data_IF_263632234113
#
_entry.id   IF_263632234113
#
_cell.length_a   1.000
_cell.length_b   1.000
_cell.length_c   1.000
_cell.angle_alpha   90.00
_cell.angle_beta   90.00
_cell.angle_gamma   90.00
#
_symmetry.space_group_name_H-M   'P 1'
#
loop_
_entity.id
_entity.type
_entity.pdbx_description
1 polymer ?
#
# COMPACT_ATOMS: atom_id res chain seq x y z
N UNK A 1 1.06 -37.05 -10.25
CA UNK A 1 2.30 -37.13 -9.70
C UNK A 1 2.92 -37.63 -11.31
N UNK A 2 2.59 -38.37 -11.55
CA UNK A 2 3.65 -38.51 -13.03
C UNK A 2 4.02 -38.11 -14.05
N UNK A 3 3.53 -37.27 -14.30
CA UNK A 3 3.44 -35.98 -15.09
C UNK A 3 3.83 -34.67 -14.58
N UNK A 4 3.49 -34.41 -13.77
CA UNK A 4 4.48 -33.06 -12.80
C UNK A 4 5.94 -33.56 -12.65
N UNK A 5 6.24 -34.79 -12.22
CA UNK A 5 7.69 -35.35 -11.61
C UNK A 5 8.52 -35.31 -13.43
N UNK A 6 8.14 -35.88 -14.67
CA UNK A 6 8.10 -35.45 -16.28
C UNK A 6 8.24 -33.92 -16.28
N UNK A 7 7.26 -33.33 -16.16
CA UNK A 7 7.28 -31.86 -15.94
C UNK A 7 8.79 -31.33 -15.57
N UNK A 8 9.08 -31.59 -14.27
CA UNK A 8 10.05 -30.92 -13.49
C UNK A 8 11.80 -31.61 -14.13
N UNK A 9 11.68 -32.66 -14.42
CA UNK A 9 12.84 -33.25 -15.14
C UNK A 9 13.15 -32.75 -16.59
N UNK A 10 12.10 -32.38 -17.42
CA UNK A 10 12.07 -31.66 -18.43
C UNK A 10 12.43 -30.19 -18.15
N UNK A 11 12.04 -29.75 -17.16
CA UNK A 11 12.84 -28.28 -17.05
C UNK A 11 13.95 -28.19 -16.46
N UNK A 12 14.33 -28.88 -15.32
CA UNK A 12 15.88 -28.90 -15.11
C UNK A 12 16.90 -29.77 -16.08
N UNK A 13 16.16 -30.57 -17.38
CA UNK A 13 17.35 -30.47 -18.29
C UNK A 13 17.59 -29.82 -19.17
N UNK A 14 16.28 -28.73 -19.50
CA UNK A 14 16.05 -27.92 -20.79
C UNK A 14 17.01 -26.33 -20.02
N UNK A 15 16.71 -26.18 -18.72
CA UNK A 15 17.41 -24.64 -17.81
C UNK A 15 18.33 -25.09 -17.49
N UNK A 16 18.24 -26.33 -16.87
CA UNK A 16 19.64 -26.47 -15.89
C UNK A 16 19.25 -26.79 -14.72
N UNK A 17 20.59 -27.30 -14.07
CA UNK A 17 19.64 -27.75 -12.45
C UNK A 17 19.65 -26.06 -11.82
N UNK A 18 21.02 -24.90 -11.75
CA UNK A 18 20.98 -24.08 -10.88
C UNK A 18 19.95 -22.63 -11.54
N UNK A 19 19.89 -23.01 -12.77
CA UNK A 19 18.88 -22.05 -12.76
C UNK A 19 17.07 -22.28 -12.16
N UNK A 20 17.16 -23.43 -12.33
CA UNK A 20 16.26 -24.27 -11.47
C UNK A 20 15.92 -24.00 -10.20
N UNK A 21 17.15 -24.24 -9.66
CA UNK A 21 16.81 -23.83 -8.33
C UNK A 21 16.76 -22.23 -7.73
N UNK A 22 17.44 -21.56 -9.00
CA UNK A 22 16.90 -20.19 -8.80
C UNK A 22 15.65 -19.88 -9.09
N UNK A 23 14.96 -20.53 -10.02
CA UNK A 23 13.49 -19.92 -10.14
C UNK A 23 12.72 -20.37 -9.02
N UNK A 24 13.32 -21.67 -8.52
CA UNK A 24 12.31 -22.18 -7.18
C UNK A 24 12.41 -21.52 -6.12
N UNK A 25 13.57 -20.52 -6.21
CA UNK A 25 13.90 -19.83 -5.33
C UNK A 25 13.21 -18.07 -5.30
N UNK A 26 13.03 -17.83 -6.56
CA UNK A 26 12.09 -16.49 -7.20
C UNK A 26 10.80 -16.65 -6.97
N UNK A 27 10.17 -17.85 -6.86
CA UNK A 27 9.07 -18.13 -7.16
C UNK A 27 8.64 -18.67 -5.72
N UNK A 28 9.42 -18.06 -4.73
CA UNK A 28 9.26 -18.31 -3.37
C UNK A 28 8.89 -19.98 -2.72
N UNK A 29 9.01 -20.93 -3.42
CA UNK A 29 8.88 -21.97 -3.15
C UNK A 29 10.17 -22.67 -1.42
N UNK A 30 11.15 -21.96 -1.72
CA UNK A 30 11.80 -22.22 -0.36
C UNK A 30 11.55 -21.40 0.71
N UNK A 31 10.48 -20.33 0.65
CA UNK A 31 10.35 -19.32 1.69
C UNK A 31 8.88 -20.23 2.30
N UNK A 32 8.38 -21.35 1.85
CA UNK A 32 7.34 -22.01 2.28
C UNK A 32 7.47 -22.97 3.31
N UNK A 33 9.02 -23.32 3.65
CA UNK A 33 9.14 -24.17 4.58
C UNK A 33 9.22 -23.74 6.05
N UNK A 34 10.03 -22.35 6.14
CA UNK A 34 9.16 -21.69 7.41
C UNK A 34 8.10 -21.10 7.35
N UNK A 35 7.75 -20.71 6.55
CA UNK A 35 6.47 -19.84 6.73
C UNK A 35 5.01 -21.04 6.19
N UNK A 36 4.25 -21.43 7.10
CA UNK A 36 2.88 -23.06 6.60
C UNK A 36 1.94 -22.21 5.88
N UNK A 37 1.82 -21.16 5.98
CA UNK A 37 0.71 -20.41 5.36
C UNK A 37 0.79 -20.51 3.81
N UNK A 38 2.13 -20.05 3.20
CA UNK A 38 2.57 -19.93 2.30
C UNK A 38 2.54 -21.24 1.78
N UNK A 39 3.36 -22.36 2.61
CA UNK A 39 2.93 -23.48 2.03
C UNK A 39 1.35 -23.97 1.84
N UNK A 40 0.68 -23.65 2.79
CA UNK A 40 -1.06 -23.97 2.79
C UNK A 40 -1.57 -23.56 0.93
N UNK A 41 -1.33 -22.08 0.71
CA UNK A 41 -1.72 -21.56 -0.19
C UNK A 41 -0.96 -21.95 -1.39
N UNK A 42 0.17 -22.43 -1.74
CA UNK A 42 0.84 -23.18 -2.48
C UNK A 42 -0.27 -24.55 -2.84
N UNK A 43 -0.35 -25.48 -1.59
CA UNK A 43 -1.08 -26.67 -1.91
C UNK A 43 -2.32 -26.30 -2.72
N UNK A 44 -2.94 -25.47 -2.03
CA UNK A 44 -3.84 -24.68 -2.81
C UNK A 44 -4.16 -24.43 -4.48
N UNK A 45 -3.20 -23.82 -4.63
CA UNK A 45 -2.78 -23.44 -6.33
C UNK A 45 -3.10 -24.67 -6.88
N UNK A 46 -2.49 -26.22 -6.59
CA UNK A 46 -2.29 -26.96 -7.18
C UNK A 46 -3.81 -27.52 -7.90
N UNK A 47 -4.52 -27.10 -8.84
CA UNK A 47 -5.49 -27.34 -9.26
C UNK A 47 -6.41 -26.20 -9.36
N UNK A 48 -5.91 -24.78 -8.92
CA UNK A 48 -6.95 -23.92 -9.24
C UNK A 48 -6.71 -23.20 -10.75
N UNK A 49 -7.47 -22.39 -10.91
CA UNK A 49 -7.56 -21.35 -12.22
C UNK A 49 -7.01 -19.91 -11.65
N UNK A 50 -5.74 -20.03 -12.17
CA UNK A 50 -5.24 -18.29 -12.36
C UNK A 50 -6.64 -17.14 -12.92
N UNK A 51 -7.18 -16.37 -12.07
CA UNK A 51 -8.00 -15.72 -12.72
C UNK A 51 -7.33 -13.86 -13.62
N UNK A 52 -6.58 -13.68 -12.87
CA UNK A 52 -6.07 -12.63 -12.75
C UNK A 52 -5.02 -12.30 -11.94
N UNK A 53 -3.93 -11.37 -12.39
CA UNK A 53 -3.02 -10.33 -11.92
C UNK A 53 -2.99 -9.02 -11.63
N UNK A 54 -3.07 -8.40 -10.28
CA UNK A 54 -2.67 -6.97 -9.87
C UNK A 54 -1.53 -6.08 -10.91
N UNK A 55 -1.43 -4.84 -10.62
CA UNK A 55 -0.49 -4.02 -10.86
C UNK A 55 0.75 -4.37 -9.78
N UNK A 56 0.03 -4.60 -8.22
CA UNK A 56 1.25 -5.22 -7.23
C UNK A 56 1.87 -6.39 -7.88
N UNK A 57 1.15 -7.43 -8.57
CA UNK A 57 1.95 -8.60 -9.07
C UNK A 57 1.51 -9.85 -8.15
N UNK A 58 0.06 -9.18 -7.00
CA UNK A 58 -0.54 -10.10 -6.50
C UNK A 58 -1.05 -11.09 -7.37
N UNK A 59 -1.34 -12.60 -7.53
CA UNK A 59 -2.16 -13.55 -8.06
C UNK A 59 -3.22 -14.10 -7.55
N UNK A 60 -4.96 -14.11 -8.13
CA UNK A 60 -6.00 -14.30 -7.68
C UNK A 60 -6.22 -15.58 -8.36
N UNK A 61 -6.59 -16.71 -7.46
CA UNK A 61 -6.66 -17.81 -7.95
C UNK A 61 -8.12 -18.36 -7.35
N UNK A 62 -8.78 -19.22 -8.16
CA UNK A 62 -10.42 -19.77 -8.27
C UNK A 62 -10.38 -20.90 -8.15
N UNK A 63 -10.98 -22.02 -7.46
CA UNK A 63 -11.59 -23.05 -7.52
C UNK A 63 -12.81 -23.89 -7.32
N UNK A 64 -13.59 -23.69 -7.89
CA UNK A 64 -15.29 -23.54 -8.10
C UNK A 64 -15.85 -25.45 -7.85
N UNK A 65 -15.58 -26.31 -7.60
CA UNK A 65 -15.56 -27.32 -7.98
C UNK A 65 -15.26 -28.04 -6.16
N UNK A 66 -14.34 -28.60 -6.22
CA UNK A 66 -13.76 -29.60 -5.05
C UNK A 66 -13.65 -29.15 -3.91
N UNK A 67 -14.04 -27.59 -3.75
CA UNK A 67 -13.56 -26.97 -2.47
C UNK A 67 -14.82 -26.10 -1.97
N UNK A 68 -14.43 -26.55 -0.27
CA UNK A 68 -15.34 -25.79 0.51
C UNK A 68 -15.91 -24.07 0.54
N UNK A 69 -17.15 -23.79 0.27
CA UNK A 69 -17.73 -22.60 -0.01
C UNK A 69 -17.24 -21.91 1.01
N UNK A 70 -16.83 -20.45 0.50
CA UNK A 70 -15.51 -19.55 1.18
C UNK A 70 -14.18 -19.82 0.68
N UNK A 71 -13.94 -20.96 0.67
CA UNK A 71 -12.38 -21.25 0.74
C UNK A 71 -11.64 -20.96 -0.86
N UNK A 72 -13.03 -20.94 -2.21
CA UNK A 72 -12.52 -21.30 -2.95
C UNK A 72 -11.75 -19.86 -4.05
N UNK A 73 -11.86 -18.79 -3.43
CA UNK A 73 -11.42 -17.20 -3.68
C UNK A 73 -10.38 -17.34 -3.22
N UNK A 74 -9.19 -17.04 -3.50
CA UNK A 74 -8.06 -16.73 -2.62
C UNK A 74 -6.75 -16.14 -3.30
N UNK A 75 -5.69 -15.17 -2.39
CA UNK A 75 -4.83 -14.34 -3.32
C UNK A 75 -3.44 -14.92 -2.96
N UNK A 76 -2.71 -14.93 -3.73
CA UNK A 76 -1.22 -15.12 -3.37
C UNK A 76 -0.56 -13.95 -3.53
N UNK A 77 -0.26 -12.97 -2.51
CA UNK A 77 0.36 -11.98 -2.28
C UNK A 77 2.41 -12.49 -3.59
N UNK A 78 2.62 -10.84 -3.92
CA UNK A 78 3.80 -10.87 -4.45
C UNK A 78 4.86 -10.90 -3.87
N UNK A 79 4.72 -10.28 -2.71
CA UNK A 79 5.78 -10.04 -1.51
C UNK A 79 5.52 -11.37 -0.75
N UNK A 80 6.63 -12.24 -0.53
CA UNK A 80 6.71 -13.49 0.37
C UNK A 80 7.09 -12.87 1.52
N UNK A 81 7.87 -12.02 1.71
CA UNK A 81 8.45 -12.27 3.23
C UNK A 81 7.66 -11.34 4.55
N UNK A 82 6.83 -10.11 3.75
CA UNK A 82 5.76 -9.16 4.87
C UNK A 82 4.69 -8.92 3.94
N UNK A 83 3.90 -9.93 3.92
CA UNK A 83 2.55 -9.68 3.38
C UNK A 83 1.78 -9.40 4.34
N UNK A 84 0.42 -8.69 3.26
CA UNK A 84 0.12 -8.12 5.02
C UNK A 84 -1.77 -8.13 3.74
N UNK A 85 -2.70 -8.38 4.83
CA UNK A 85 -4.52 -7.92 3.77
C UNK A 85 -4.60 -6.63 3.34
N UNK A 86 -4.18 -5.70 3.81
CA UNK A 86 -4.31 -4.07 2.73
C UNK A 86 -3.36 -4.03 1.97
N UNK A 87 -2.78 -5.25 1.31
CA UNK A 87 -1.98 -5.15 0.09
C UNK A 87 -2.87 -5.36 -1.42
N UNK A 88 -4.31 -5.93 -1.16
CA UNK A 88 -5.16 -5.86 -2.11
C UNK A 88 -5.57 -4.87 -2.59
N UNK A 89 -5.94 -4.27 -3.85
CA UNK A 89 -5.94 -3.16 -4.26
C UNK A 89 -7.97 -3.18 -4.12
N UNK A 90 -8.81 -2.08 -4.26
CA UNK A 90 -10.13 -2.75 -4.09
C UNK A 90 -11.10 -3.14 -5.13
N UNK A 91 -10.34 -2.76 -6.10
CA UNK A 91 -11.23 -3.61 -7.52
C UNK A 91 -10.93 -5.03 -7.36
N UNK A 92 -9.93 -5.72 -6.62
CA UNK A 92 -9.77 -6.90 -6.30
C UNK A 92 -10.31 -7.25 -5.04
N UNK A 93 -10.48 -6.19 -4.32
CA UNK A 93 -10.92 -6.66 -2.88
C UNK A 93 -12.56 -7.14 -2.47
N UNK A 94 -13.53 -6.35 -3.61
CA UNK A 94 -14.65 -6.98 -3.95
C UNK A 94 -14.84 -8.07 -4.46
N UNK A 95 -14.14 -8.70 -5.42
CA UNK A 95 -14.25 -10.36 -5.91
C UNK A 95 -13.57 -11.13 -4.81
N UNK A 96 -12.67 -10.72 -4.48
CA UNK A 96 -12.15 -11.66 -3.02
C UNK A 96 -12.63 -12.09 -1.93
N UNK A 97 -13.56 -11.19 -1.41
CA UNK A 97 -14.65 -11.03 -0.23
C UNK A 97 -15.91 -11.26 -0.84
N UNK A 98 -15.92 -11.95 -1.96
CA UNK A 98 -17.90 -12.50 -2.03
C UNK A 98 -18.49 -11.13 -2.20
N UNK A 99 -17.95 -10.22 -2.21
CA UNK A 99 -19.44 -8.65 -2.36
C UNK A 99 -19.57 -8.92 -4.05
N UNK A 100 -19.39 -8.87 -5.33
CA UNK A 100 -19.47 -9.18 -6.45
C UNK A 100 -18.25 -10.15 -6.77
N UNK A 101 -18.80 -10.89 -7.91
CA UNK A 101 -18.46 -11.82 -9.39
C UNK A 101 -17.78 -10.67 -10.34
N UNK A 102 -17.47 -9.86 -10.51
CA UNK A 102 -16.98 -8.79 -11.40
C UNK A 102 -15.38 -9.07 -10.60
N UNK A 103 -14.34 -9.53 -12.07
CA UNK A 103 -13.34 -9.30 -11.81
C UNK A 103 -12.64 -8.01 -11.64
N UNK A 104 -11.43 -7.54 -11.06
CA UNK A 104 -10.95 -6.57 -10.49
C UNK A 104 -10.47 -6.42 -12.04
N UNK A 105 -9.85 -6.97 -12.90
CA UNK A 105 -10.17 -5.73 -14.45
C UNK A 105 -11.48 -5.57 -15.07
N UNK A 106 -12.11 -6.25 -14.78
CA UNK A 106 -13.48 -5.51 -15.06
C UNK A 106 -14.03 -4.06 -14.11
N UNK A 107 -13.31 -4.24 -12.71
CA UNK A 107 -13.70 -3.00 -12.24
C UNK A 107 -13.14 -2.25 -12.42
N UNK A 108 -11.67 -2.33 -12.49
CA UNK A 108 -10.17 -1.28 -13.17
C UNK A 108 -11.00 -0.42 -13.85
N UNK A 109 -11.46 -1.08 -15.08
CA UNK A 109 -12.55 -0.13 -16.01
C UNK A 109 -13.34 1.04 -15.52
N UNK A 110 -13.61 0.65 -14.45
CA UNK A 110 -14.68 1.35 -13.93
C UNK A 110 -13.95 3.03 -13.15
N UNK A 111 -12.77 2.62 -12.77
CA UNK A 111 -12.37 3.32 -11.92
C UNK A 111 -12.15 4.60 -12.30
N UNK A 112 -12.40 5.66 -11.02
CA UNK A 112 -12.44 6.85 -11.54
C UNK A 112 -10.74 8.09 -11.89
N UNK A 113 -10.82 8.21 -13.35
CA UNK A 113 -9.62 8.63 -14.19
C UNK A 113 -9.54 9.94 -13.38
N UNK A 114 -10.23 11.30 -12.97
CA UNK A 114 -10.35 12.39 -12.38
C UNK A 114 -9.34 12.40 -11.26
N UNK A 115 -9.69 11.86 -10.04
CA UNK A 115 -9.29 12.02 -8.53
C UNK A 115 -9.29 10.69 -7.97
N UNK A 116 -9.06 9.48 -8.59
CA UNK A 116 -8.68 7.93 -8.27
C UNK A 116 -7.06 8.07 -8.05
N UNK A 117 -7.12 8.20 -6.21
CA UNK A 117 -5.80 8.08 -5.73
C UNK A 117 -5.20 5.91 -6.14
N UNK A 118 -3.99 6.19 -5.81
CA UNK A 118 -3.20 5.24 -6.12
C UNK A 118 -3.76 4.48 -4.72
N UNK A 119 -3.76 3.03 -4.81
CA UNK A 119 -3.47 1.70 -3.55
C UNK A 119 -2.57 2.39 -3.26
N UNK A 120 -2.73 2.45 -1.23
CA UNK A 120 -1.55 2.11 -0.59
C UNK A 120 -1.79 1.19 0.67
N UNK A 121 -0.68 0.40 0.97
CA UNK A 121 -1.05 -0.53 1.70
C UNK A 121 -1.15 0.00 3.19
N UNK A 122 -1.42 -0.21 4.42
CA UNK A 122 -1.62 0.49 5.63
C UNK A 122 -0.49 -0.53 6.04
N UNK A 123 0.35 1.16 6.41
CA UNK A 123 1.58 1.32 6.84
C UNK A 123 1.99 1.74 8.33
N UNK A 124 0.34 1.45 8.98
CA UNK A 124 0.60 1.49 10.49
C UNK A 124 1.80 1.10 11.01
N UNK A 125 2.24 1.45 11.97
CA UNK A 125 3.72 0.93 13.44
C UNK A 125 5.21 0.97 12.21
N UNK A 126 4.79 1.12 10.79
CA UNK A 126 6.13 1.57 9.76
C UNK A 126 6.76 3.23 9.86
N UNK A 127 6.51 4.00 11.14
CA UNK A 127 6.92 5.32 11.28
C UNK A 127 5.90 6.17 11.31
N UNK A 128 6.48 7.71 11.99
CA UNK A 128 5.46 8.77 11.93
C UNK A 128 5.35 9.31 10.82
N UNK A 129 6.14 9.44 9.80
CA UNK A 129 6.02 9.91 8.26
C UNK A 129 4.76 9.14 7.46
N UNK A 130 4.72 7.77 8.04
CA UNK A 130 3.96 7.19 6.84
C UNK A 130 2.12 6.87 7.30
N UNK A 131 2.07 7.17 8.27
CA UNK A 131 1.03 7.38 9.44
C UNK A 131 0.33 8.35 9.42
N UNK A 132 -0.87 8.19 9.24
CA UNK A 132 -1.97 9.24 9.60
C UNK A 132 -2.32 10.23 10.95
N UNK A 133 -1.61 11.09 11.07
CA UNK A 133 -1.98 12.27 12.10
C UNK A 133 -2.92 13.34 12.01
N UNK A 134 -4.18 13.22 12.74
CA UNK A 134 -5.11 14.12 13.08
C UNK A 134 -4.59 15.72 12.77
N UNK A 135 -5.30 16.84 12.39
CA UNK A 135 -4.50 17.82 12.27
C UNK A 135 -3.94 18.73 13.86
N UNK A 136 -4.40 18.31 14.57
CA UNK A 136 -4.09 18.74 15.96
C UNK A 136 -3.12 17.92 16.89
N UNK A 137 -2.59 17.10 16.24
CA UNK A 137 -1.78 15.96 17.16
C UNK A 137 -0.17 16.71 16.77
N UNK A 138 0.59 16.29 17.84
CA UNK A 138 2.09 17.31 17.72
C UNK A 138 3.01 16.67 16.92
N UNK A 139 3.19 15.51 16.66
CA UNK A 139 3.50 14.99 15.36
C UNK A 139 3.19 15.18 14.01
N UNK A 140 2.54 15.75 13.62
CA UNK A 140 1.68 16.51 12.33
C UNK A 140 2.31 17.51 12.06
N UNK A 141 3.07 17.72 10.85
CA UNK A 141 3.84 18.78 10.87
C UNK A 141 3.41 20.37 10.41
N UNK A 142 2.05 20.05 9.78
CA UNK A 142 1.27 20.87 9.87
C UNK A 142 0.17 21.45 11.43
N UNK A 143 0.69 21.78 12.45
CA UNK A 143 -0.49 21.55 13.34
C UNK A 143 -1.11 22.48 13.51
N UNK A 144 -2.60 22.49 13.35
CA UNK A 144 -3.41 23.64 13.15
C UNK A 144 -3.69 24.20 14.66
N UNK A 145 -4.00 25.66 14.53
CA UNK A 145 -4.67 26.06 15.77
C UNK A 145 -6.05 26.32 15.34
N UNK A 146 -6.88 26.03 16.70
CA UNK A 146 -8.15 25.92 16.24
C UNK A 146 -8.90 27.32 17.45
N UNK A 147 -7.77 28.31 17.45
CA UNK A 147 -8.54 29.65 17.82
C UNK A 147 -9.26 30.48 17.18
N UNK A 148 -10.65 30.85 17.24
CA UNK A 148 -11.86 30.87 16.32
C UNK A 148 -11.65 32.66 15.95
N UNK A 149 -10.85 33.33 16.84
CA UNK A 149 -10.89 34.05 16.99
C UNK A 149 -8.80 34.93 16.97
N UNK A 150 -9.13 35.74 16.61
CA UNK A 150 -7.01 36.66 15.95
C UNK A 150 -6.96 37.41 18.34
N UNK A 151 -5.91 37.01 18.76
CA UNK A 151 -5.47 37.50 19.38
C UNK A 151 -5.15 39.29 19.12
N UNK A 152 -5.58 40.38 20.20
CA UNK A 152 -4.85 41.36 19.64
C UNK A 152 -3.43 41.55 19.99
N UNK A 153 -2.09 41.12 18.46
CA UNK A 153 -1.19 41.48 18.88
C UNK A 153 -0.19 43.29 19.04
N UNK A 154 0.27 43.42 20.36
CA UNK A 154 0.63 44.59 20.50
C UNK A 154 1.82 44.73 19.44
N UNK A 155 1.97 45.75 18.74
CA UNK A 155 3.63 46.44 18.21
C UNK A 155 4.61 47.03 19.14
N UNK A 156 5.28 45.83 19.72
CA UNK A 156 6.84 46.32 20.35
C UNK A 156 7.41 47.12 19.32
N UNK A 157 7.37 48.84 19.41
CA UNK A 157 8.14 49.66 19.14
C UNK A 157 9.70 49.85 19.75
N UNK A 158 10.77 49.87 19.69
CA UNK A 158 12.03 49.66 20.53
C UNK A 158 11.99 50.83 20.49
N UNK A 159 11.68 51.39 21.94
CA UNK A 159 12.41 52.45 22.68
C UNK A 159 13.95 51.96 22.78
N UNK A 160 14.65 52.71 22.87
CA UNK A 160 16.15 52.87 23.19
C UNK A 160 16.44 52.21 24.69
N UNK A 161 16.92 51.49 24.78
CA UNK A 161 17.98 50.78 26.11
C UNK A 161 17.28 49.27 26.46
N UNK A 162 18.16 48.34 25.70
CA UNK A 162 18.23 47.36 26.82
C UNK A 162 17.09 46.31 26.94
N UNK A 163 17.00 45.64 26.19
CA UNK A 163 15.77 44.70 25.93
C UNK A 163 16.70 42.93 26.61
N UNK A 164 16.28 42.29 28.19
CA UNK A 164 16.63 41.22 28.15
C UNK A 164 15.02 40.31 27.96
N UNK A 165 14.86 39.64 26.66
CA UNK A 165 13.81 38.89 26.86
C UNK A 165 14.26 37.93 25.83
N UNK A 166 14.51 36.60 26.07
CA UNK A 166 14.94 35.54 25.50
C UNK A 166 12.64 35.50 24.46
N UNK A 167 12.92 34.57 22.95
CA UNK A 167 12.18 34.17 22.01
C UNK A 167 12.19 34.61 20.97
N UNK A 168 12.59 33.31 20.23
CA UNK A 168 13.28 33.64 18.78
C UNK A 168 11.54 33.76 17.90
N UNK A 169 11.28 34.73 17.90
CA UNK A 169 9.50 34.84 17.11
C UNK A 169 10.05 34.58 15.40
N UNK A 170 10.06 33.05 15.07
CA UNK A 170 10.35 32.88 13.17
C UNK A 170 9.70 33.49 12.88
N UNK A 171 9.58 34.84 11.65
CA UNK A 171 8.79 35.33 10.83
C UNK A 171 8.72 34.15 9.82
N UNK A 172 7.58 33.53 10.19
CA UNK A 172 7.15 32.91 8.65
C UNK A 172 6.05 33.73 8.35
N UNK A 173 6.00 34.81 7.48
CA UNK A 173 4.56 35.43 7.25
C UNK A 173 5.28 36.48 5.73
N UNK A 174 5.89 36.63 5.64
CA UNK A 174 6.07 37.27 4.53
C UNK A 174 5.69 37.45 3.06
N UNK A 175 5.23 36.42 3.15
CA UNK A 175 4.35 35.97 1.44
C UNK A 175 3.46 36.13 1.32
N UNK A 176 2.38 36.63 2.43
CA UNK A 176 0.66 36.62 2.76
C UNK A 176 0.25 38.42 1.97
N UNK A 177 1.71 38.96 1.80
CA UNK A 177 1.55 40.41 1.45
C UNK A 177 1.34 41.00 -0.35
N UNK A 178 2.27 39.97 -0.56
CA UNK A 178 2.54 40.00 -2.53
C UNK A 178 1.85 39.80 -3.42
N UNK A 179 0.84 38.76 -2.92
CA UNK A 179 -0.18 38.63 -4.24
C UNK A 179 -1.31 38.71 -4.11
N UNK A 180 -1.23 40.09 -2.83
CA UNK A 180 -2.96 41.21 -2.67
C UNK A 180 -2.15 42.36 -3.64
N UNK A 181 -1.34 42.62 -3.81
CA UNK A 181 -1.31 43.93 -4.92
C UNK A 181 -0.86 43.87 -6.52
N UNK A 182 -0.57 42.62 -6.89
CA UNK A 182 -0.17 42.20 -8.62
C UNK A 182 -1.42 41.85 -8.88
N UNK A 183 -2.60 41.73 -8.39
CA UNK A 183 -3.45 41.62 -9.45
C UNK A 183 -4.75 42.93 -9.51
N UNK A 184 -4.02 44.27 -9.16
CA UNK A 184 -5.08 45.04 -9.32
C UNK A 184 -4.13 46.15 -10.77
N UNK A 185 -3.68 45.80 -11.64
CA UNK A 185 -3.91 47.05 -12.54
C UNK A 185 -3.67 46.45 -13.35
#
# INVERSE_FOLDING_TARGET
>A
MASVVKNVLKSVREKGFGAFLRELKEEGYLRCLPDGNLLQTKIHNIGATLVGVDKFGNKYYEKLGDTQYGRHRWVEYAEKTRYNASQVPPEWHGWLHFITDHTGDELLLLKPKRYGVEHKENLSGEGEQYIYHSKGHALNPGQRNWTRYQPWESKKYMCGGNLASGGQVRQTNSQAWNYAMENTI
#
